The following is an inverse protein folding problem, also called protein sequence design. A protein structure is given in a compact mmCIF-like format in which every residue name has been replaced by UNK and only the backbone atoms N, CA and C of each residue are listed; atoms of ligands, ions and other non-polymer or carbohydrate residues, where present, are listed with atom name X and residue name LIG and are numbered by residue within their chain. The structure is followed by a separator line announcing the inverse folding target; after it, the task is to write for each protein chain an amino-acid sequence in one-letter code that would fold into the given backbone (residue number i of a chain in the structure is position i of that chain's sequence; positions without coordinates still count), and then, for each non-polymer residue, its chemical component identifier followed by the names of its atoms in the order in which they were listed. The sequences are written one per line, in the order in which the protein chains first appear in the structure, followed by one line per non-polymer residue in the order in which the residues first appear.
data_IF_320887863145
#
_entry.id   IF_320887863145
#
_cell.length_a   1.000
_cell.length_b   1.000
_cell.length_c   1.000
_cell.angle_alpha   90.00
_cell.angle_beta   90.00
_cell.angle_gamma   90.00
#
_symmetry.space_group_name_H-M   'P 1'
#
loop_
_entity.id
_entity.type
_entity.pdbx_description
1 polymer ?
#
# COMPACT_ATOMS: atom_id res chain seq x y z
N UNK A 1 33.65 -3.86 13.96
CA UNK A 1 33.25 -4.05 12.29
C UNK A 1 32.25 -3.28 12.92
N UNK A 2 32.34 -1.87 11.46
CA UNK A 2 31.48 -1.15 11.33
C UNK A 2 30.40 -1.39 10.45
N UNK A 3 29.54 -1.64 11.05
CA UNK A 3 28.18 -1.68 9.90
C UNK A 3 27.33 -0.32 9.44
N UNK A 4 27.83 -0.24 7.88
CA UNK A 4 27.31 1.06 7.60
C UNK A 4 25.93 0.86 7.05
N UNK A 5 25.14 1.85 7.49
CA UNK A 5 24.18 1.73 7.34
C UNK A 5 23.38 2.82 5.71
N UNK A 6 23.54 2.00 4.87
CA UNK A 6 22.82 2.68 3.31
C UNK A 6 22.60 1.73 2.76
N UNK A 7 22.45 -0.29 2.44
CA UNK A 7 22.26 -0.75 1.66
C UNK A 7 20.58 -0.78 1.10
N UNK A 8 20.80 -0.96 -0.45
CA UNK A 8 19.18 -0.71 -1.13
C UNK A 8 18.46 -1.45 -0.52
N UNK A 9 17.23 -1.42 -0.23
CA UNK A 9 16.01 -1.66 0.21
C UNK A 9 15.78 -2.42 -1.15
N UNK A 10 15.94 -4.50 -1.25
CA UNK A 10 15.43 -5.10 -2.05
C UNK A 10 14.18 -5.82 -1.71
N UNK A 11 12.65 -5.45 -2.35
CA UNK A 11 11.69 -5.34 -2.16
C UNK A 11 11.67 -6.98 -2.37
N UNK A 12 10.96 -8.12 -1.23
CA UNK A 12 10.62 -9.11 -1.69
C UNK A 12 9.62 -9.63 -3.10
N UNK A 13 9.99 -9.61 -3.96
CA UNK A 13 9.07 -10.04 -5.16
C UNK A 13 7.18 -10.32 -4.85
N UNK A 14 6.96 -10.82 -3.47
CA UNK A 14 5.69 -11.31 -2.88
C UNK A 14 5.28 -9.46 -2.72
N UNK A 15 5.88 -8.62 -2.33
CA UNK A 15 5.72 -7.49 -2.13
C UNK A 15 5.25 -6.38 -3.12
N UNK A 16 6.39 -6.75 -4.49
CA UNK A 16 5.76 -6.17 -5.64
C UNK A 16 4.80 -6.27 -6.42
N UNK A 17 4.08 -7.93 -5.71
CA UNK A 17 3.19 -8.45 -6.47
C UNK A 17 1.48 -8.31 -6.04
N UNK A 18 2.00 -7.60 -4.18
CA UNK A 18 0.44 -6.65 -4.38
C UNK A 18 -0.23 -6.36 -4.97
N UNK A 19 0.15 -4.83 -6.06
CA UNK A 19 -0.34 -3.99 -6.20
C UNK A 19 -1.16 -4.86 -7.81
N UNK A 20 -0.85 -6.07 -8.30
CA UNK A 20 -1.59 -7.03 -9.24
C UNK A 20 -2.15 -7.95 -8.53
N UNK A 21 -2.57 -7.46 -7.45
CA UNK A 21 -4.11 -8.05 -6.82
C UNK A 21 -5.18 -7.38 -6.81
N UNK A 22 -5.10 -6.01 -7.01
CA UNK A 22 -5.69 -5.25 -7.10
C UNK A 22 -6.19 -5.15 -8.51
N UNK A 23 -5.25 -4.72 -9.49
CA UNK A 23 -5.86 -5.03 -11.02
C UNK A 23 -6.50 -6.23 -11.09
N UNK A 24 -6.21 -7.34 -10.67
CA UNK A 24 -6.70 -8.92 -10.86
C UNK A 24 -8.61 -8.48 -10.07
N UNK A 25 -8.42 -8.01 -9.23
CA UNK A 25 -9.70 -7.70 -8.57
C UNK A 25 -10.72 -7.05 -9.22
N UNK A 26 -9.85 -6.10 -9.96
CA UNK A 26 -10.86 -4.64 -10.90
C UNK A 26 -11.22 -5.93 -12.65
N UNK A 27 -10.23 -6.70 -12.45
CA UNK A 27 -10.45 -7.12 -13.71
C UNK A 27 -11.64 -7.92 -13.73
N UNK A 28 -11.50 -8.88 -12.74
CA UNK A 28 -12.95 -9.61 -12.33
C UNK A 28 -14.13 -9.25 -12.56
N UNK A 29 -13.99 -7.59 -11.45
CA UNK A 29 -15.38 -7.23 -12.14
C UNK A 29 -15.81 -6.34 -13.09
N UNK A 30 -14.49 -6.20 -13.69
CA UNK A 30 -15.32 -5.05 -15.44
C UNK A 30 -15.39 -6.91 -16.45
N UNK A 31 -14.84 -7.69 -16.12
CA UNK A 31 -15.39 -9.01 -16.78
C UNK A 31 -16.88 -8.94 -16.26
N UNK A 32 -17.20 -9.41 -15.17
CA UNK A 32 -18.35 -9.77 -14.54
C UNK A 32 -19.51 -8.56 -14.96
N UNK A 33 -19.40 -7.42 -15.14
CA UNK A 33 -20.21 -6.56 -15.58
C UNK A 33 -20.37 -6.23 -17.06
N UNK A 34 -19.05 -6.86 -17.73
CA UNK A 34 -19.16 -7.24 -19.53
C UNK A 34 -19.84 -8.12 -19.65
N UNK A 35 -20.07 -9.19 -19.01
CA UNK A 35 -20.88 -10.55 -19.47
C UNK A 35 -22.53 -9.88 -19.21
N UNK A 36 -22.47 -9.56 -18.32
CA UNK A 36 -24.08 -9.06 -18.06
C UNK A 36 -24.34 -7.85 -19.32
N UNK A 37 -23.51 -7.06 -19.68
CA UNK A 37 -23.75 -5.82 -20.72
C UNK A 37 -23.81 -6.70 -22.10
N UNK A 38 -22.96 -7.44 -22.17
CA UNK A 38 -23.15 -7.95 -23.59
C UNK A 38 -24.55 -9.20 -23.32
N UNK A 39 -24.73 -9.89 -22.34
CA UNK A 39 -25.91 -10.29 -22.47
C UNK A 39 -27.27 -9.62 -23.10
N UNK A 40 -27.66 -8.56 -22.18
CA UNK A 40 -28.14 -7.91 -22.32
C UNK A 40 -28.38 -6.93 -23.29
N UNK A 41 -27.22 -6.49 -24.26
CA UNK A 41 -27.22 -5.43 -25.57
C UNK A 41 -26.99 -6.05 -26.50
N UNK A 42 -26.02 -7.24 -26.38
CA UNK A 42 -26.02 -8.13 -27.77
C UNK A 42 -25.01 -7.31 -28.50
N UNK A 43 -24.13 -6.03 -27.84
CA UNK A 43 -23.64 -5.10 -28.88
C UNK A 43 -22.09 -4.88 -27.85
N UNK A 44 -21.02 -5.08 -29.25
CA UNK A 44 -19.36 -5.46 -28.44
C UNK A 44 -19.19 -3.69 -28.11
N UNK A 45 -19.52 -2.83 -29.15
CA UNK A 45 -19.24 -1.65 -29.13
C UNK A 45 -19.21 -1.19 -27.48
N UNK A 46 -20.74 -1.45 -27.24
CA UNK A 46 -21.56 -0.55 -25.67
C UNK A 46 -20.37 -1.91 -24.81
N UNK A 47 -20.39 -3.18 -24.86
CA UNK A 47 -19.71 -4.30 -23.64
C UNK A 47 -18.58 -3.60 -23.79
N UNK A 48 -17.03 -3.46 -24.74
CA UNK A 48 -15.85 -3.45 -24.40
C UNK A 48 -15.66 -1.84 -23.70
N UNK A 49 -16.63 -0.81 -24.25
CA UNK A 49 -16.43 0.26 -23.49
C UNK A 49 -16.99 0.61 -22.55
N UNK A 50 -18.12 -0.36 -21.77
CA UNK A 50 -18.41 -0.51 -20.50
C UNK A 50 -18.06 -1.18 -19.66
N UNK A 51 -17.40 -2.55 -19.91
CA UNK A 51 -16.57 -3.45 -19.37
C UNK A 51 -14.98 -2.34 -18.92
N UNK A 52 -14.62 -1.68 -20.09
CA UNK A 52 -13.29 -0.83 -19.64
C UNK A 52 -13.76 0.45 -18.97
N UNK A 53 -14.81 1.23 -18.82
CA UNK A 53 -14.87 2.19 -18.18
C UNK A 53 -15.19 1.85 -16.68
N UNK A 54 -15.60 0.57 -16.64
CA UNK A 54 -16.07 -0.14 -15.18
C UNK A 54 -15.02 -0.06 -14.41
N UNK A 55 -13.62 -1.04 -15.53
CA UNK A 55 -12.46 -1.60 -14.82
C UNK A 55 -11.73 -0.18 -14.25
N UNK A 56 -11.61 0.77 -15.24
CA UNK A 56 -11.02 1.92 -14.76
C UNK A 56 -12.12 2.84 -13.61
N UNK A 57 -13.02 2.98 -13.21
CA UNK A 57 -13.53 3.32 -12.18
C UNK A 57 -13.22 2.28 -10.69
N UNK A 58 -13.41 1.68 -11.11
CA UNK A 58 -12.90 0.50 -9.60
C UNK A 58 -11.18 0.71 -9.66
N UNK A 59 -10.58 0.39 -10.82
CA UNK A 59 -9.05 0.82 -10.20
C UNK A 59 -8.49 2.00 -9.47
N UNK A 60 -9.65 3.34 -10.05
CA UNK A 60 -9.68 4.94 -9.46
C UNK A 60 -10.48 4.79 -7.98
N UNK A 61 -11.09 4.03 -7.64
CA UNK A 61 -12.19 3.78 -6.26
C UNK A 61 -10.65 2.72 -5.32
N UNK A 62 -10.35 1.97 -6.27
CA UNK A 62 -9.29 1.12 -5.26
C UNK A 62 -8.34 1.94 -4.72
N UNK A 63 -7.85 3.01 -5.67
CA UNK A 63 -6.34 3.92 -5.51
C UNK A 63 -6.72 5.04 -5.20
N UNK A 64 -7.82 5.43 -4.95
CA UNK A 64 -8.22 6.65 -3.60
C UNK A 64 -8.46 5.72 -2.51
N UNK A 65 -9.18 4.63 -2.18
CA UNK A 65 -9.33 4.01 -1.06
C UNK A 65 -7.36 4.16 -0.07
N UNK A 66 -6.74 3.56 -1.08
CA UNK A 66 -5.38 3.22 -0.96
C UNK A 66 -4.41 4.60 -0.74
N UNK A 67 -5.20 5.96 -1.37
CA UNK A 67 -4.56 7.29 -0.93
C UNK A 67 -5.00 7.40 0.44
N UNK A 68 -6.52 7.23 0.49
CA UNK A 68 -6.91 7.20 2.07
C UNK A 68 -6.52 6.86 3.51
N UNK A 69 -5.97 5.54 2.93
CA UNK A 69 -5.34 4.98 4.35
C UNK A 69 -3.77 5.34 4.27
N UNK A 70 -3.84 6.41 5.31
CA UNK A 70 -2.28 6.74 5.42
C UNK A 70 -1.44 5.69 6.63
N UNK A 71 -0.14 5.23 6.43
CA UNK A 71 1.20 5.47 5.17
C UNK A 71 0.96 3.92 4.87
N UNK A 72 1.49 4.00 3.43
CA UNK A 72 1.54 2.74 2.62
C UNK A 72 2.74 1.62 3.84
N UNK A 73 2.31 0.20 3.45
CA UNK A 73 2.83 -1.02 3.85
C UNK A 73 4.27 -0.69 4.28
N UNK A 74 5.11 -0.13 3.73
CA UNK A 74 6.49 -0.04 3.61
C UNK A 74 6.86 0.90 4.79
N UNK A 75 6.03 2.32 4.67
CA UNK A 75 6.57 3.65 5.69
C UNK A 75 6.00 2.72 7.00
N UNK A 76 5.30 2.10 7.00
CA UNK A 76 4.58 1.44 8.50
C UNK A 76 5.83 0.18 9.18
N UNK A 77 6.61 -0.34 8.31
CA UNK A 77 7.27 -1.05 8.53
C UNK A 77 8.59 -0.65 9.01
N UNK A 78 8.97 0.48 8.53
CA UNK A 78 9.90 1.56 8.81
C UNK A 78 10.15 1.90 10.40
N UNK A 79 9.16 2.62 10.49
CA UNK A 79 8.47 3.03 11.93
C UNK A 79 8.68 2.26 12.45
N UNK A 80 8.09 0.84 12.84
CA UNK A 80 7.86 -0.47 13.47
C UNK A 80 9.55 -0.73 14.14
N UNK A 81 10.23 -1.05 12.99
CA UNK A 81 11.88 -1.15 13.26
C UNK A 81 12.37 0.43 14.03
N UNK A 82 12.33 1.52 13.59
CA UNK A 82 12.82 2.79 14.10
C UNK A 82 12.76 2.92 15.69
N UNK A 83 11.49 2.31 15.69
CA UNK A 83 10.93 1.89 17.47
C UNK A 83 11.26 0.85 18.11
N UNK A 84 11.67 -0.43 17.21
CA UNK A 84 12.39 -1.44 18.08
C UNK A 84 13.86 -0.85 18.49
N UNK A 85 14.37 0.28 17.62
CA UNK A 85 15.79 0.58 17.71
C UNK A 85 16.26 1.33 18.50
N UNK A 86 15.11 1.96 19.24
CA UNK A 86 15.17 2.99 20.03
C UNK A 86 15.97 2.52 21.33
N UNK A 87 16.93 2.58 22.14
CA UNK A 87 17.72 1.81 23.40
C UNK A 87 17.45 2.80 24.24
N UNK A 88 16.61 3.20 25.15
CA UNK A 88 17.05 3.88 26.44
C UNK A 88 17.74 4.96 26.75
N UNK A 89 16.52 5.76 25.33
CA UNK A 89 17.20 7.77 25.77
C UNK A 89 16.13 7.86 26.75
N UNK A 90 15.36 7.27 27.54
CA UNK A 90 14.68 7.91 28.51
C UNK A 90 15.20 7.70 29.72
N UNK A 91 16.82 7.81 29.82
CA UNK A 91 17.01 7.72 31.34
C UNK A 91 16.37 9.69 31.68
N UNK A 92 15.74 9.55 32.79
CA UNK A 92 14.99 10.55 33.25
C UNK A 92 16.15 11.29 33.88
N UNK A 93 16.39 12.14 33.04
CA UNK A 93 17.06 13.42 33.72
C UNK A 93 16.72 13.63 35.45
N UNK A 94 17.58 12.87 36.24
CA UNK A 94 17.22 12.64 37.90
C UNK A 94 17.11 14.17 38.38
N UNK A 95 16.00 14.73 38.86
CA UNK A 95 16.00 15.86 39.01
C UNK A 95 16.38 16.72 40.49
N UNK A 96 17.32 15.63 41.28
CA UNK A 96 18.01 15.53 42.36
C UNK A 96 19.53 15.64 42.29
N UNK A 97 19.63 15.73 41.17
CA UNK A 97 21.67 15.88 40.56
C UNK A 97 21.93 17.22 41.30
N UNK A 98 22.64 16.85 42.66
CA UNK A 98 22.86 18.41 43.65
C UNK A 98 23.92 19.05 42.64
N UNK A 99 24.00 20.40 42.88
CA UNK A 99 25.16 21.30 41.90
C UNK A 99 26.46 20.85 43.03
N UNK A 100 27.59 20.28 42.00
CA UNK A 100 28.85 20.49 42.72
C UNK A 100 29.06 21.61 42.59
N UNK A 101 29.61 21.95 44.45
CA UNK A 101 30.44 22.80 44.63
C UNK A 101 31.98 22.40 45.45
#
# INVERSE_FOLDING_TARGET
MTQQPGGPYQPSRREVLRPAEYVGGAAIAAIFVGVITLAGTRDWTITLIGAGAVFIVVLVVLALLQMAVKPDASERAELDQAEAERPERLEPRDPDTPPVE
#
